data_IF_450601832081
#
_entry.id   IF_450601832081
#
_cell.length_a   1.000
_cell.length_b   1.000
_cell.length_c   1.000
_cell.angle_alpha   90.00
_cell.angle_beta   90.00
_cell.angle_gamma   90.00
#
_symmetry.space_group_name_H-M   'P 1'
#
loop_
_entity.id
_entity.type
_entity.pdbx_description
1 polymer ?
#
# COMPACT_ATOMS: atom_id res chain seq x y z
N UNK A 1 3.49 8.07 -5.38
CA UNK A 1 2.06 7.78 -5.07
C UNK A 1 1.91 6.38 -5.00
N UNK A 2 0.81 6.01 -3.84
CA UNK A 2 0.17 4.65 -3.83
C UNK A 2 -1.30 4.78 -3.81
N UNK A 3 -2.13 3.74 -4.07
CA UNK A 3 -3.48 3.58 -3.67
C UNK A 3 -3.97 2.18 -3.66
N UNK A 4 -4.78 1.81 -3.22
CA UNK A 4 -5.72 1.03 -2.75
C UNK A 4 -7.06 0.71 -4.00
N UNK A 5 -7.49 1.61 -4.98
CA UNK A 5 -8.76 0.93 -5.70
C UNK A 5 -10.19 0.64 -5.17
N UNK A 6 -9.97 0.63 -3.66
CA UNK A 6 -11.09 0.27 -3.43
C UNK A 6 -12.60 0.43 -3.80
N UNK A 7 -13.31 -0.63 -3.62
CA UNK A 7 -13.78 -1.83 -3.44
C UNK A 7 -12.96 -2.74 -4.10
N UNK A 8 -12.30 -2.75 -5.46
CA UNK A 8 -11.54 -3.32 -6.53
C UNK A 8 -10.25 -3.56 -5.53
N UNK A 9 -9.30 -4.48 -6.82
CA UNK A 9 -7.72 -4.23 -6.40
C UNK A 9 -7.39 -5.07 -4.46
N UNK A 10 -8.19 -5.96 -4.05
CA UNK A 10 -7.76 -6.59 -3.00
C UNK A 10 -6.80 -7.58 -2.85
N UNK A 11 -5.82 -7.33 -2.28
CA UNK A 11 -4.40 -8.15 -2.03
C UNK A 11 -5.24 -9.50 -1.55
N UNK A 12 -4.79 -10.65 -2.26
CA UNK A 12 -5.79 -12.29 -2.05
C UNK A 12 -4.21 -13.04 -2.28
N UNK A 13 -4.52 -14.00 -1.60
CA UNK A 13 -3.69 -15.07 -0.67
C UNK A 13 -3.26 -15.66 -2.34
N UNK A 14 -3.90 -15.66 -3.20
CA UNK A 14 -3.07 -16.27 -4.64
C UNK A 14 -2.31 -14.96 -5.44
N UNK A 15 -2.37 -13.64 -5.48
CA UNK A 15 -1.39 -13.06 -5.54
C UNK A 15 0.26 -13.56 -5.22
N UNK A 16 1.56 -12.97 -5.96
CA UNK A 16 2.68 -13.25 -5.63
C UNK A 16 2.91 -12.45 -4.81
N UNK A 17 2.74 -11.16 -4.41
CA UNK A 17 3.08 -10.07 -3.31
C UNK A 17 2.42 -10.76 -1.83
N UNK A 18 1.60 -11.27 -1.67
CA UNK A 18 0.88 -11.57 -0.62
C UNK A 18 1.75 -12.34 0.23
N UNK A 19 3.00 -13.04 0.17
CA UNK A 19 3.94 -13.61 0.83
C UNK A 19 4.67 -12.20 1.66
N UNK A 20 4.39 -11.36 0.85
CA UNK A 20 5.45 -9.82 1.75
C UNK A 20 4.18 -8.78 2.85
N UNK A 21 2.65 -9.71 2.78
CA UNK A 21 1.76 -8.75 3.82
C UNK A 21 1.88 -9.01 5.28
N UNK A 22 2.18 -8.20 5.65
CA UNK A 22 2.52 -8.48 7.47
C UNK A 22 0.78 -8.14 7.98
N UNK A 23 0.80 -7.11 7.84
CA UNK A 23 -0.30 -7.02 7.99
C UNK A 23 -1.33 -7.21 7.44
N UNK A 24 -2.47 -8.00 8.83
CA UNK A 24 -3.55 -9.35 8.14
C UNK A 24 -4.56 -8.56 9.18
N UNK A 25 -5.67 -8.22 8.13
CA UNK A 25 -6.89 -7.87 9.23
C UNK A 25 -8.08 -8.79 9.39
N UNK A 26 -8.64 -9.11 10.36
CA UNK A 26 -9.42 -10.32 10.85
C UNK A 26 -10.77 -10.12 9.48
N UNK A 27 -10.88 -9.04 10.18
CA UNK A 27 -12.84 -8.61 8.57
C UNK A 27 -12.32 -7.37 8.39
N UNK A 28 -11.57 -7.07 7.07
CA UNK A 28 -12.56 -5.99 6.14
C UNK A 28 -13.04 -5.90 5.44
N UNK A 29 -14.61 -4.81 5.89
CA UNK A 29 -15.64 -4.69 4.95
C UNK A 29 -14.94 -4.13 3.82
N UNK A 30 -15.69 -4.54 2.43
CA UNK A 30 -14.71 -4.63 1.24
C UNK A 30 -14.93 -3.29 0.75
N UNK A 31 -15.36 -2.22 1.47
CA UNK A 31 -14.88 -1.05 1.37
C UNK A 31 -13.86 -0.05 1.88
N UNK A 32 -13.25 -0.84 2.73
CA UNK A 32 -11.69 -0.73 3.63
C UNK A 32 -10.81 -1.24 3.52
N UNK A 33 -10.21 -1.53 2.36
CA UNK A 33 -8.95 -1.99 2.03
C UNK A 33 -7.66 -0.85 3.18
N UNK A 34 -6.96 -1.86 3.24
CA UNK A 34 -5.79 -0.98 3.88
C UNK A 34 -4.16 -0.50 2.64
N UNK A 35 -4.41 0.96 2.70
CA UNK A 35 -2.95 0.92 2.31
C UNK A 35 -1.74 0.57 2.73
N UNK A 36 -1.75 0.58 3.73
CA UNK A 36 -0.23 -0.85 4.27
C UNK A 36 0.00 -1.40 3.48
N UNK A 37 -0.91 -2.39 3.28
CA UNK A 37 -0.86 -3.43 2.32
C UNK A 37 -0.06 -3.47 0.98
N UNK A 38 -0.43 -2.66 0.47
CA UNK A 38 0.32 -2.28 -1.00
C UNK A 38 1.35 -1.44 -0.25
N UNK A 39 2.07 -0.78 0.24
CA UNK A 39 3.34 -0.60 1.01
C UNK A 39 4.25 -1.54 1.00
N UNK A 40 3.77 -2.26 2.06
CA UNK A 40 4.47 -3.30 2.85
C UNK A 40 5.16 -4.24 1.14
N UNK A 41 4.34 -4.23 0.28
CA UNK A 41 4.47 -5.41 -0.82
C UNK A 41 5.88 -4.52 -1.77
N UNK A 42 5.54 -3.18 -1.58
CA UNK A 42 6.23 -2.28 -2.66
C UNK A 42 7.86 -2.21 -1.91
N UNK A 43 7.35 -1.67 -0.52
CA UNK A 43 8.93 -1.79 0.22
C UNK A 43 10.10 -3.30 -0.06
N UNK A 44 9.19 -4.40 -0.16
CA UNK A 44 9.55 -5.84 -0.14
C UNK A 44 10.31 -6.20 -1.55
N UNK A 45 9.69 -5.64 -2.42
CA UNK A 45 9.80 -5.32 -4.11
C UNK A 45 10.82 -4.90 -4.34
N UNK A 46 11.11 -3.49 -4.31
CA UNK A 46 12.07 -2.76 -4.01
C UNK A 46 12.99 -2.91 -3.02
N UNK A 47 12.85 -3.65 -2.05
CA UNK A 47 14.21 -3.59 -1.07
C UNK A 47 14.50 -2.05 -0.51
N UNK A 48 13.66 -1.59 -0.46
CA UNK A 48 13.46 -0.43 0.29
C UNK A 48 12.99 -0.33 2.24
N UNK A 49 13.78 1.04 2.67
CA UNK A 49 13.09 0.64 3.71
C UNK A 49 11.07 1.21 3.74
N UNK A 50 10.75 0.99 4.84
CA UNK A 50 9.21 0.87 4.45
C UNK A 50 9.06 2.36 5.23
N UNK A 51 9.57 2.91 6.09
CA UNK A 51 9.20 4.37 6.51
C UNK A 51 9.88 5.55 5.65
N UNK A 52 11.21 5.12 4.63
CA UNK A 52 11.50 5.95 4.34
C UNK A 52 10.72 6.05 2.67
N UNK A 53 10.46 4.93 2.03
CA UNK A 53 9.01 4.85 1.00
C UNK A 53 8.15 5.52 1.28
N UNK A 54 7.67 4.93 2.60
CA UNK A 54 6.14 5.90 2.88
C UNK A 54 6.43 7.39 3.17
N UNK A 55 7.06 7.70 3.41
CA UNK A 55 7.88 9.70 3.44
C UNK A 55 8.01 9.91 1.98
N UNK A 56 8.97 9.27 1.21
CA UNK A 56 8.74 9.57 -0.30
C UNK A 56 7.70 9.79 -0.89
N UNK A 57 6.52 8.66 -0.73
CA UNK A 57 5.06 8.18 -1.19
C UNK A 57 3.96 9.85 -0.95
N UNK A 58 4.69 10.05 0.34
CA UNK A 58 3.47 10.90 0.69
C UNK A 58 3.93 12.43 0.39
N UNK A 59 5.48 12.27 0.62
CA UNK A 59 5.72 13.88 0.14
C UNK A 59 5.65 13.99 -1.86
N UNK A 60 5.65 13.33 -2.55
CA UNK A 60 5.51 13.17 -4.05
C UNK A 60 4.22 13.41 -4.05
N UNK A 61 3.16 12.73 -3.40
CA UNK A 61 1.66 12.87 -3.14
C UNK A 61 1.01 14.64 -3.62
N UNK A 62 1.60 14.90 -2.20
CA UNK A 62 1.56 16.51 -1.68
C UNK A 62 1.94 17.33 -2.71
N UNK A 63 3.65 17.10 -3.21
CA UNK A 63 3.43 17.38 -4.47
C UNK A 63 2.78 18.08 -5.79
N UNK A 64 2.54 16.68 -5.90
CA UNK A 64 1.71 16.69 -6.68
C UNK A 64 0.38 17.28 -7.01
N UNK A 65 -0.28 16.72 -6.42
CA UNK A 65 -1.77 16.69 -5.82
C UNK A 65 -2.47 18.15 -5.10
N UNK A 66 -1.71 18.38 -4.17
CA UNK A 66 -1.90 19.23 -2.93
C UNK A 66 -1.30 20.38 -2.87
N UNK A 67 -0.17 20.59 -3.55
CA UNK A 67 0.96 21.82 -4.13
C UNK A 67 -0.03 22.94 -5.16
N UNK A 68 0.21 23.92 -4.64
CA UNK A 68 -0.62 25.70 -5.28
C UNK A 68 0.03 25.81 -5.88
#
# INVERSE_FOLDING_TARGET
MIETDCPWCEVKPTHPGYTHVLTKFSTVKKEKYSVGQVLEILAAVRKENIDELAAAIYDNTNKFFFNK
#
